data_IF_806554408094
#
_entry.id   IF_806554408094
#
_cell.length_a   1.000
_cell.length_b   1.000
_cell.length_c   1.000
_cell.angle_alpha   90.00
_cell.angle_beta   90.00
_cell.angle_gamma   90.00
#
_symmetry.space_group_name_H-M   'P 1'
#
loop_
_entity.id
_entity.type
_entity.pdbx_description
1 polymer ?
#
# COMPACT_ATOMS: atom_id res chain seq x y z
N UNK A 1 -6.03 3.20 77.65
CA UNK A 1 -6.07 4.03 79.17
C UNK A 1 -7.21 5.17 78.67
N UNK A 2 -8.57 5.48 78.92
CA UNK A 2 -8.88 6.66 79.02
C UNK A 2 -9.79 7.54 78.10
N UNK A 3 -10.65 8.44 77.18
CA UNK A 3 -11.90 7.54 77.93
C UNK A 3 -13.01 8.32 76.51
N UNK A 4 -14.31 8.47 76.66
CA UNK A 4 -14.96 9.24 75.79
C UNK A 4 -15.31 10.97 76.38
N UNK A 5 -16.30 11.78 75.61
CA UNK A 5 -17.01 11.82 75.94
C UNK A 5 -18.40 12.12 74.51
N UNK A 6 -19.73 12.09 74.41
CA UNK A 6 -20.84 12.53 74.28
C UNK A 6 -21.52 13.72 73.44
N UNK A 7 -22.37 14.40 73.05
CA UNK A 7 -23.39 13.64 73.39
C UNK A 7 -24.66 14.70 72.61
N UNK A 8 -25.83 14.30 71.65
CA UNK A 8 -27.13 14.63 71.92
C UNK A 8 -27.83 14.38 70.44
N UNK A 9 -29.07 14.06 70.67
CA UNK A 9 -30.46 13.95 71.17
C UNK A 9 -31.15 14.93 70.20
N UNK A 10 -32.39 14.00 70.25
CA UNK A 10 -33.72 14.31 70.43
C UNK A 10 -34.34 13.92 68.83
N UNK A 11 -34.87 12.67 68.47
CA UNK A 11 -36.15 11.78 69.49
C UNK A 11 -37.71 12.50 68.25
N UNK A 12 -38.35 11.85 68.87
CA UNK A 12 -40.39 11.79 67.75
C UNK A 12 -40.43 12.10 66.57
N UNK A 13 -41.37 11.12 66.19
CA UNK A 13 -42.43 10.81 66.36
C UNK A 13 -43.32 10.27 64.75
N UNK A 14 -43.96 9.17 64.65
CA UNK A 14 -44.55 7.81 65.48
C UNK A 14 -45.66 7.18 64.63
N UNK A 15 -45.41 6.32 64.06
CA UNK A 15 -46.31 5.32 63.43
C UNK A 15 -47.14 5.25 61.96
N UNK A 16 -46.46 4.55 61.08
CA UNK A 16 -47.64 3.81 60.86
C UNK A 16 -47.54 2.06 59.91
N UNK A 17 -48.15 1.12 60.12
CA UNK A 17 -47.88 -0.32 59.13
C UNK A 17 -48.94 -0.41 58.30
N UNK A 18 -48.42 -0.95 57.52
CA UNK A 18 -49.21 -2.59 56.26
C UNK A 18 -50.13 -2.19 55.39
N UNK A 19 -50.35 -2.03 54.62
CA UNK A 19 -50.80 -2.94 53.86
C UNK A 19 -50.74 -2.93 52.17
N UNK A 20 -50.49 -4.21 51.47
CA UNK A 20 -49.94 -4.94 50.34
C UNK A 20 -50.92 -3.85 48.95
N UNK A 21 -50.68 -3.42 48.38
CA UNK A 21 -51.19 -3.89 46.56
C UNK A 21 -50.12 -3.95 45.58
N UNK A 22 -50.08 -4.89 45.26
CA UNK A 22 -50.02 -5.19 43.30
C UNK A 22 -50.44 -4.17 42.91
N UNK A 23 -49.58 -3.32 41.58
CA UNK A 23 -49.79 -3.11 40.82
C UNK A 23 -48.60 -3.49 39.87
N UNK A 24 -49.01 -4.21 38.70
CA UNK A 24 -47.43 -4.13 37.51
C UNK A 24 -47.52 -3.14 36.60
N UNK A 25 -46.43 -2.85 37.29
CA UNK A 25 -45.97 -1.42 35.92
C UNK A 25 -45.29 -2.19 35.07
N UNK A 26 -45.64 -2.33 34.05
CA UNK A 26 -44.75 -2.47 32.84
C UNK A 26 -43.65 -1.48 32.51
N UNK A 27 -42.88 -2.00 32.90
CA UNK A 27 -41.77 -1.08 32.38
C UNK A 27 -41.71 -1.15 30.59
N UNK A 28 -41.76 -0.01 30.35
CA UNK A 28 -41.46 -0.02 28.73
C UNK A 28 -39.72 -0.08 28.53
N UNK A 29 -39.08 -0.66 28.50
CA UNK A 29 -37.38 -0.77 28.61
C UNK A 29 -37.84 -0.26 26.89
N UNK A 30 -37.48 1.18 26.65
CA UNK A 30 -37.23 1.49 25.08
C UNK A 30 -35.79 0.79 24.89
N UNK A 31 -35.93 -0.04 24.45
CA UNK A 31 -34.80 -0.69 23.12
C UNK A 31 -34.67 0.13 22.45
N UNK A 32 -33.37 0.63 22.62
CA UNK A 32 -33.02 1.36 21.70
C UNK A 32 -32.05 0.63 20.44
N UNK A 33 -32.61 0.66 19.91
CA UNK A 33 -32.17 -0.24 18.45
C UNK A 33 -31.19 0.52 17.67
N UNK A 34 -30.04 0.94 18.55
CA UNK A 34 -28.68 1.26 17.88
C UNK A 34 -27.96 0.49 16.98
N UNK A 35 -28.21 0.48 15.98
CA UNK A 35 -27.80 0.16 14.79
C UNK A 35 -26.23 0.38 14.95
N UNK A 36 -25.66 -0.62 16.00
CA UNK A 36 -24.08 -0.38 15.56
C UNK A 36 -23.87 -1.05 14.46
N UNK A 37 -23.77 -0.06 13.28
CA UNK A 37 -22.73 -1.13 12.33
C UNK A 37 -21.56 -1.19 12.91
N UNK A 38 -21.14 -2.55 12.53
CA UNK A 38 -19.80 -3.40 12.41
C UNK A 38 -19.47 -2.34 11.58
N UNK A 39 -17.97 -1.69 11.73
CA UNK A 39 -17.12 -1.54 11.02
C UNK A 39 -16.39 -2.90 11.10
N UNK A 40 -16.54 -3.20 9.68
CA UNK A 40 -15.92 -4.60 9.18
C UNK A 40 -14.51 -4.24 9.53
N UNK A 41 -13.60 -4.81 10.72
CA UNK A 41 -12.63 -4.64 11.31
C UNK A 41 -11.62 -4.84 9.77
N UNK A 42 -11.34 -4.50 9.03
CA UNK A 42 -10.28 -4.62 8.16
C UNK A 42 -9.00 -4.93 9.43
N UNK A 43 -8.69 -6.56 9.14
CA UNK A 43 -7.72 -6.21 10.24
C UNK A 43 -6.57 -6.36 9.65
N UNK A 44 -5.90 -5.13 8.93
CA UNK A 44 -4.60 -5.20 8.75
C UNK A 44 -3.64 -5.63 10.39
N UNK A 45 -3.38 -6.74 9.94
CA UNK A 45 -2.59 -7.09 10.98
C UNK A 45 -1.35 -6.74 11.34
N UNK A 46 -0.76 -5.57 11.76
CA UNK A 46 0.21 -5.36 12.06
C UNK A 46 1.65 -6.59 12.35
N UNK A 47 1.96 -7.62 11.58
CA UNK A 47 2.72 -8.62 11.54
C UNK A 47 4.18 -8.06 11.68
N UNK A 48 4.85 -6.98 12.26
CA UNK A 48 6.16 -7.05 12.93
C UNK A 48 6.51 -8.76 13.65
N UNK A 49 6.65 -9.54 12.36
CA UNK A 49 7.39 -11.15 12.58
C UNK A 49 6.34 -11.44 12.37
N UNK A 50 7.00 -13.03 10.98
CA UNK A 50 6.17 -13.88 10.66
C UNK A 50 5.56 -13.53 9.38
N UNK A 51 6.22 -14.06 8.10
CA UNK A 51 5.88 -14.20 7.15
C UNK A 51 5.03 -12.85 6.30
N UNK A 52 5.59 -11.54 6.21
CA UNK A 52 5.62 -10.76 5.38
C UNK A 52 6.85 -11.64 4.49
N UNK A 53 6.22 -11.52 3.05
CA UNK A 53 7.36 -11.97 1.92
C UNK A 53 8.37 -10.85 1.57
N UNK A 54 7.69 -9.74 1.57
CA UNK A 54 8.83 -8.39 0.48
C UNK A 54 10.11 -8.77 1.27
N UNK A 55 9.90 -8.81 2.99
CA UNK A 55 11.38 -9.01 3.70
C UNK A 55 12.65 -9.41 3.13
N UNK A 56 13.71 -8.50 2.72
CA UNK A 56 14.91 -9.13 2.26
C UNK A 56 14.84 -8.98 0.93
N UNK A 57 13.88 -8.83 -0.03
CA UNK A 57 13.67 -8.11 -1.45
C UNK A 57 14.34 -6.85 -1.76
N UNK A 58 14.10 -6.55 -3.14
CA UNK A 58 14.66 -5.25 -3.17
C UNK A 58 13.86 -4.07 -3.39
N UNK A 59 12.65 -4.50 -2.60
CA UNK A 59 11.67 -3.72 -2.18
C UNK A 59 11.84 -3.76 -0.54
N UNK A 60 12.12 -4.56 -0.26
CA UNK A 60 12.67 -4.13 1.29
C UNK A 60 13.51 -2.62 1.62
N UNK A 61 12.68 -1.88 2.04
CA UNK A 61 13.26 -0.75 2.48
C UNK A 61 13.76 -0.14 4.09
N UNK A 62 13.45 -1.63 4.71
CA UNK A 62 13.78 -1.58 6.38
C UNK A 62 14.94 -1.06 6.82
N UNK A 63 16.13 -0.66 5.61
CA UNK A 63 17.60 -0.77 6.01
C UNK A 63 18.25 -1.81 6.32
N UNK A 64 17.48 -3.04 6.30
CA UNK A 64 18.58 -4.27 7.00
C UNK A 64 18.94 -4.71 5.55
N UNK A 65 20.17 -4.57 5.30
CA UNK A 65 20.87 -5.98 4.32
C UNK A 65 21.74 -6.63 5.28
N UNK A 66 21.50 -6.85 6.65
CA UNK A 66 22.59 -8.03 7.27
C UNK A 66 22.04 -8.88 6.92
N UNK A 67 21.11 -9.35 6.03
CA UNK A 67 20.89 -11.12 5.91
C UNK A 67 21.52 -10.84 4.43
N UNK A 68 22.32 -9.66 3.46
CA UNK A 68 22.52 -9.71 2.57
C UNK A 68 24.10 -10.25 2.73
N UNK A 69 24.18 -9.43 4.36
CA UNK A 69 25.91 -9.67 4.57
C UNK A 69 26.99 -7.81 3.73
N UNK A 70 25.75 -7.34 3.27
CA UNK A 70 26.53 -5.64 3.23
C UNK A 70 25.37 -4.57 3.68
N UNK A 71 26.16 -4.05 3.92
CA UNK A 71 25.20 -2.65 4.80
C UNK A 71 25.00 -1.94 3.53
N UNK A 72 24.04 -2.23 2.74
CA UNK A 72 23.34 -1.41 1.43
C UNK A 72 22.69 -0.12 1.97
N UNK A 73 23.20 0.51 1.82
CA UNK A 73 22.51 1.95 1.89
C UNK A 73 22.52 2.79 3.56
N UNK A 74 23.67 1.92 4.15
CA UNK A 74 23.29 2.40 5.72
C UNK A 74 23.83 4.06 5.74
N UNK A 75 23.37 5.02 5.96
CA UNK A 75 23.69 6.53 5.94
C UNK A 75 22.38 7.15 5.61
N UNK A 76 22.49 7.79 4.37
CA UNK A 76 21.64 9.11 4.58
C UNK A 76 21.21 9.47 3.24
N UNK A 77 20.93 7.97 2.34
CA UNK A 77 20.53 7.72 0.86
C UNK A 77 18.72 7.99 0.96
N UNK A 78 18.04 7.42 1.77
CA UNK A 78 16.56 7.33 2.30
C UNK A 78 15.96 7.69 3.58
N UNK A 79 15.13 7.88 3.77
CA UNK A 79 14.53 8.03 5.06
C UNK A 79 13.91 6.79 5.23
N UNK A 80 14.41 5.86 6.69
CA UNK A 80 13.85 4.92 7.18
C UNK A 80 12.52 4.90 8.10
N UNK A 81 11.21 4.54 7.21
CA UNK A 81 10.32 4.71 8.12
C UNK A 81 9.92 3.60 9.01
N UNK A 82 11.31 2.94 9.00
CA UNK A 82 10.67 1.57 10.50
C UNK A 82 9.96 0.43 10.01
N UNK A 83 9.76 0.29 9.03
CA UNK A 83 8.63 -0.47 8.28
C UNK A 83 8.06 -0.69 6.70
N UNK A 84 8.44 -2.02 5.85
CA UNK A 84 8.87 -1.63 4.36
C UNK A 84 7.26 -1.70 3.79
N UNK A 85 5.99 -1.62 4.41
CA UNK A 85 4.68 -1.58 3.73
C UNK A 85 4.48 0.07 3.39
N UNK A 86 4.84 1.08 4.85
CA UNK A 86 4.60 2.56 4.26
C UNK A 86 4.71 2.85 3.40
N UNK A 87 6.56 2.63 2.26
CA UNK A 87 6.58 3.18 1.48
C UNK A 87 4.83 2.93 0.13
N UNK A 88 4.30 1.91 0.10
CA UNK A 88 3.60 1.58 -0.50
C UNK A 88 2.09 1.76 0.12
N UNK A 89 1.82 1.44 1.75
CA UNK A 89 0.26 1.73 1.94
C UNK A 89 0.52 2.35 2.56
N UNK A 90 -0.84 3.06 2.48
CA UNK A 90 -1.38 3.86 3.95
C UNK A 90 -0.76 3.29 4.99
N UNK A 91 -0.25 4.12 6.09
CA UNK A 91 0.28 3.55 7.18
C UNK A 91 -1.16 3.34 8.16
N UNK A 92 -1.24 2.23 9.39
CA UNK A 92 -2.44 1.82 9.79
C UNK A 92 -3.46 3.10 11.06
N UNK A 93 -2.08 3.91 11.31
CA UNK A 93 -2.78 5.41 12.01
C UNK A 93 -3.16 6.22 11.51
N UNK A 94 -3.33 6.17 9.93
CA UNK A 94 -3.90 7.18 9.07
C UNK A 94 -4.90 6.27 7.75
N UNK A 95 -5.35 5.43 9.02
CA UNK A 95 -6.70 4.13 7.87
C UNK A 95 -7.75 5.17 8.06
N UNK A 96 -8.43 5.68 6.48
CA UNK A 96 -9.81 6.17 6.22
C UNK A 96 -8.78 8.06 5.76
N UNK A 97 -7.50 7.70 5.60
CA UNK A 97 -6.85 9.46 5.19
C UNK A 97 -7.59 8.94 3.75
N UNK A 98 -7.22 10.13 2.92
CA UNK A 98 -7.64 9.83 1.37
C UNK A 98 -6.15 10.73 1.25
N UNK A 99 -5.24 10.33 0.31
CA UNK A 99 -4.13 10.20 -0.33
C UNK A 99 -4.26 11.39 -1.40
N UNK A 100 -4.91 11.57 -1.92
CA UNK A 100 -5.44 12.77 -3.31
C UNK A 100 -5.49 14.18 -2.41
N UNK A 101 -6.07 13.86 -1.21
CA UNK A 101 -6.06 15.63 -0.89
C UNK A 101 -5.29 15.99 -0.50
N UNK A 102 -3.75 15.14 -0.80
CA UNK A 102 -2.16 15.81 -0.33
C UNK A 102 -1.39 16.34 -1.73
N UNK A 103 -1.99 15.28 -2.64
CA UNK A 103 -1.27 15.35 -4.30
C UNK A 103 -0.74 14.13 -3.75
N UNK A 104 -1.42 12.78 -3.27
CA UNK A 104 -1.21 11.62 -3.02
C UNK A 104 -1.53 10.59 -4.36
N UNK A 105 -1.27 9.64 -4.95
CA UNK A 105 -1.70 8.54 -5.19
C UNK A 105 -3.20 7.97 -4.90
N UNK A 106 -4.18 7.79 -5.52
CA UNK A 106 -5.62 7.28 -5.03
C UNK A 106 -5.02 6.30 -4.44
N UNK A 107 -5.54 5.57 -3.23
CA UNK A 107 -5.30 4.39 -2.66
C UNK A 107 -3.99 4.29 -1.94
N UNK A 108 -2.72 4.62 -1.97
CA UNK A 108 -1.72 4.39 -1.77
C UNK A 108 -0.81 5.82 -1.33
N UNK A 109 0.10 5.37 -0.56
CA UNK A 109 1.25 6.39 0.30
C UNK A 109 2.10 7.21 -0.47
N UNK A 110 2.19 7.68 -1.81
CA UNK A 110 2.97 7.69 -3.17
C UNK A 110 2.17 9.05 -3.52
N UNK A 111 3.47 9.93 -3.65
CA UNK A 111 2.68 11.30 -4.40
C UNK A 111 2.66 10.80 -5.52
N UNK A 112 1.62 11.47 -6.49
CA UNK A 112 1.52 11.59 -7.71
C UNK A 112 2.74 12.50 -8.45
N UNK A 113 3.48 10.96 -9.33
CA UNK A 113 5.00 11.42 -9.94
C UNK A 113 4.46 12.62 -10.99
N UNK A 114 5.56 13.64 -11.38
CA UNK A 114 5.00 14.78 -12.34
C UNK A 114 4.79 14.43 -13.55
N UNK A 115 2.90 14.38 -13.69
CA UNK A 115 2.66 13.33 -14.80
C UNK A 115 2.83 14.32 -16.36
N UNK A 116 3.65 15.40 -16.21
CA UNK A 116 3.86 16.41 -17.37
C UNK A 116 4.05 15.17 -19.16
N UNK A 117 4.66 14.16 -18.78
CA UNK A 117 5.86 13.50 -19.59
C UNK A 117 5.83 12.01 -20.07
N UNK A 118 4.51 11.45 -19.56
CA UNK A 118 5.00 9.93 -19.60
C UNK A 118 4.56 9.55 -20.99
N UNK A 119 5.15 8.78 -21.83
CA UNK A 119 5.13 8.23 -23.40
C UNK A 119 4.97 7.38 -23.34
N UNK A 120 3.60 6.67 -23.32
CA UNK A 120 2.95 4.86 -23.55
C UNK A 120 3.58 4.85 -24.63
N UNK A 121 3.39 3.10 -24.30
CA UNK A 121 3.52 2.58 -26.21
C UNK A 121 2.37 2.82 -26.89
N UNK A 122 1.81 3.20 -28.04
CA UNK A 122 1.15 3.25 -28.87
C UNK A 122 1.55 2.39 -30.33
N UNK A 123 0.48 1.92 -31.09
CA UNK A 123 0.21 1.36 -32.37
C UNK A 123 -1.03 1.73 -32.80
N UNK A 124 -0.98 1.61 -34.24
CA UNK A 124 -2.33 1.41 -34.84
C UNK A 124 -3.18 0.31 -34.80
N UNK A 125 -2.73 -1.16 -34.14
CA UNK A 125 -3.40 -2.41 -33.74
C UNK A 125 -3.37 -2.53 -32.32
N UNK A 126 -3.76 -1.34 -31.72
CA UNK A 126 -4.48 -1.57 -29.76
C UNK A 126 -5.92 -0.94 -30.00
N UNK A 127 -6.59 -2.07 -29.35
CA UNK A 127 -7.95 -1.61 -29.51
C UNK A 127 -8.30 -0.88 -28.52
N UNK A 128 -7.34 -0.36 -27.18
CA UNK A 128 -7.69 0.45 -26.41
C UNK A 128 -6.07 0.79 -26.10
N UNK A 129 -6.48 2.65 -25.99
CA UNK A 129 -4.93 3.41 -25.87
C UNK A 129 -5.34 4.05 -24.29
N UNK A 130 -3.98 4.10 -23.22
CA UNK A 130 -3.85 4.99 -21.91
C UNK A 130 -3.21 6.22 -22.50
N UNK A 131 -3.91 7.60 -22.14
CA UNK A 131 -2.65 8.92 -22.25
C UNK A 131 -2.44 9.26 -20.62
N UNK A 132 -2.55 8.16 -19.87
CA UNK A 132 -2.17 8.27 -18.68
C UNK A 132 -1.93 7.41 -17.87
N UNK A 133 -1.02 6.64 -16.80
CA UNK A 133 -0.77 5.91 -16.01
C UNK A 133 -1.99 6.03 -15.00
N UNK A 134 -2.91 4.85 -14.98
CA UNK A 134 -3.77 4.30 -13.54
C UNK A 134 -2.86 4.61 -12.26
N UNK A 135 -3.69 4.52 -11.11
CA UNK A 135 -2.85 5.02 -9.91
C UNK A 135 -2.28 3.61 -9.73
N UNK A 136 -2.39 2.17 -10.42
CA UNK A 136 -2.03 0.91 -9.79
C UNK A 136 -0.92 1.01 -10.45
N UNK A 137 -0.13 1.34 -11.82
CA UNK A 137 0.64 1.48 -12.30
C UNK A 137 1.82 2.39 -11.87
N UNK A 138 1.22 4.11 -11.79
CA UNK A 138 1.55 4.56 -11.03
C UNK A 138 2.16 4.80 -9.76
N UNK A 139 1.45 3.51 -8.61
CA UNK A 139 3.00 3.31 -7.79
C UNK A 139 4.09 2.76 -8.28
N UNK A 140 4.15 1.69 -9.16
CA UNK A 140 5.52 1.34 -9.32
C UNK A 140 6.28 2.46 -10.22
N UNK A 141 5.32 3.01 -10.63
CA UNK A 141 6.71 4.64 -11.63
C UNK A 141 6.73 5.43 -10.75
N UNK A 142 6.03 5.98 -9.59
CA UNK A 142 6.48 7.27 -8.95
C UNK A 142 7.96 6.56 -7.94
N UNK A 143 8.11 5.33 -7.77
CA UNK A 143 9.94 4.96 -8.27
C UNK A 143 10.77 4.56 -9.05
N UNK A 144 10.40 4.18 -9.88
CA UNK A 144 11.04 3.50 -11.48
C UNK A 144 10.87 4.52 -12.37
N UNK A 145 10.84 5.72 -12.27
CA UNK A 145 10.32 6.70 -13.15
C UNK A 145 11.39 7.84 -13.09
N UNK A 146 11.94 8.04 -12.18
CA UNK A 146 13.56 8.77 -11.60
C UNK A 146 13.13 10.09 -11.07
N UNK A 147 11.69 10.86 -11.03
CA UNK A 147 11.56 11.85 -10.98
C UNK A 147 11.31 12.05 -9.66
N UNK A 148 11.18 11.52 -8.73
CA UNK A 148 11.03 11.71 -7.22
C UNK A 148 11.85 10.72 -6.83
N UNK A 149 12.14 10.85 -5.04
CA UNK A 149 12.75 9.82 -4.45
C UNK A 149 11.98 8.50 -3.84
N UNK A 150 12.94 7.66 -3.30
CA UNK A 150 12.08 5.77 -3.70
C UNK A 150 11.45 6.47 -1.61
N UNK A 151 11.58 7.01 -1.02
CA UNK A 151 11.26 7.47 0.15
C UNK A 151 9.89 8.86 0.06
N UNK A 152 9.83 9.71 -0.55
CA UNK A 152 8.29 10.35 -0.65
C UNK A 152 7.50 9.40 -0.27
N UNK A 153 6.95 9.55 0.28
CA UNK A 153 5.45 9.26 0.92
C UNK A 153 5.02 10.33 1.61
N UNK A 154 3.58 10.21 1.25
CA UNK A 154 2.59 11.26 1.65
C UNK A 154 2.49 11.61 3.25
N UNK A 155 2.46 10.18 3.93
CA UNK A 155 1.73 10.09 4.80
C UNK A 155 3.18 9.08 5.74
N UNK A 156 3.19 10.12 6.91
CA UNK A 156 4.70 9.37 7.61
C UNK A 156 4.74 8.78 8.62
N UNK A 157 5.07 7.47 8.95
CA UNK A 157 4.42 6.96 10.55
C UNK A 157 4.74 7.80 11.80
N UNK A 158 3.86 7.11 12.81
CA UNK A 158 4.30 8.25 14.18
C UNK A 158 5.06 8.10 15.10
N UNK A 159 6.04 7.22 14.71
CA UNK A 159 7.32 6.66 15.15
C UNK A 159 8.53 7.52 14.44
N UNK A 160 8.26 8.00 13.02
CA UNK A 160 9.16 8.96 12.55
C UNK A 160 9.56 10.43 12.91
N UNK A 161 10.86 10.48 13.57
CA UNK A 161 11.44 11.60 13.52
C UNK A 161 11.74 12.43 13.07
N UNK A 162 11.39 13.45 11.83
CA UNK A 162 11.94 13.99 11.02
C UNK A 162 13.19 15.03 11.47
N UNK A 163 13.37 15.18 12.80
CA UNK A 163 14.38 16.45 13.55
C UNK A 163 15.45 15.39 13.25
N UNK A 164 15.47 13.94 13.24
CA UNK A 164 16.77 13.29 12.67
C UNK A 164 16.59 12.66 11.40
N UNK A 165 15.90 12.94 10.49
CA UNK A 165 16.02 13.09 9.36
C UNK A 165 17.04 13.53 8.50
N UNK A 166 18.17 12.83 7.93
CA UNK A 166 19.59 13.49 7.28
C UNK A 166 19.42 12.91 6.38
N UNK A 167 18.58 12.46 5.63
CA UNK A 167 18.43 11.25 4.15
C UNK A 167 18.64 12.69 3.14
N UNK A 168 19.41 12.46 2.03
CA UNK A 168 19.22 13.11 0.61
C UNK A 168 18.35 12.56 -0.29
N UNK A 169 17.59 11.82 0.17
CA UNK A 169 16.48 11.50 -0.49
C UNK A 169 16.42 11.37 -2.38
N UNK A 170 16.94 10.29 -2.39
CA UNK A 170 17.51 9.47 -3.68
C UNK A 170 16.60 9.20 -4.75
N UNK A 171 16.54 9.37 -6.04
CA UNK A 171 15.81 9.04 -6.81
C UNK A 171 16.29 7.79 -7.59
N UNK A 172 15.48 6.91 -7.96
CA UNK A 172 15.67 4.81 -8.89
C UNK A 172 16.09 6.26 -10.21
N UNK A 173 17.19 6.74 -10.78
CA UNK A 173 17.32 7.31 -11.95
C UNK A 173 19.30 5.78 -12.41
N UNK A 174 19.26 6.12 -13.56
CA UNK A 174 20.60 5.66 -14.44
C UNK A 174 21.83 7.22 -14.11
N UNK A 175 21.53 8.32 -13.80
CA UNK A 175 22.22 9.84 -13.82
C UNK A 175 23.75 9.54 -12.42
N UNK A 176 24.57 9.75 -13.11
CA UNK A 176 25.39 9.80 -12.60
C UNK A 176 25.78 10.77 -11.65
N UNK A 177 24.80 11.35 -10.32
CA UNK A 177 24.77 12.49 -9.89
C UNK A 177 24.30 12.36 -8.68
N UNK A 178 24.55 13.24 -7.49
CA UNK A 178 24.48 12.91 -6.17
C UNK A 178 22.93 12.52 -5.36
N UNK A 179 21.86 12.98 -6.31
CA UNK A 179 20.98 12.80 -5.71
C UNK A 179 20.07 11.22 -6.02
N UNK A 180 20.82 10.59 -7.15
CA UNK A 180 20.53 9.45 -8.58
C UNK A 180 21.39 8.15 -7.50
N UNK A 181 20.66 6.83 -7.76
CA UNK A 181 20.65 5.79 -7.16
C UNK A 181 22.05 5.21 -8.00
N UNK A 182 21.94 5.91 -9.47
CA UNK A 182 22.47 5.07 -10.44
C UNK A 182 23.75 5.29 -10.02
N UNK A 183 24.01 6.92 -9.19
CA UNK A 183 25.93 7.22 -8.86
C UNK A 183 26.43 5.76 -8.41
N UNK A 184 25.96 5.11 -7.93
CA UNK A 184 26.54 3.86 -6.84
C UNK A 184 25.85 2.58 -7.33
N UNK A 185 25.15 2.42 -8.47
CA UNK A 185 24.43 1.21 -8.94
C UNK A 185 24.45 1.25 -10.65
N UNK A 186 26.34 1.33 -10.82
CA UNK A 186 26.56 1.28 -12.22
C UNK A 186 27.20 0.13 -12.80
N UNK A 187 26.78 -0.43 -11.86
CA UNK A 187 27.20 -2.39 -12.04
C UNK A 187 28.76 -2.35 -11.23
N UNK A 188 29.42 -1.23 -11.16
CA UNK A 188 31.27 -1.26 -11.07
C UNK A 188 30.87 -1.25 -9.64
N UNK A 189 30.19 0.14 -9.21
CA UNK A 189 30.37 0.30 -7.45
C UNK A 189 29.55 -1.13 -6.54
N UNK A 190 28.30 -0.77 -7.19
CA UNK A 190 27.04 -1.75 -6.65
C UNK A 190 26.47 -2.26 -7.86
N UNK A 191 25.74 -3.43 -7.26
CA UNK A 191 24.72 -3.92 -8.27
C UNK A 191 24.02 -3.06 -9.34
N UNK A 192 24.04 -3.37 -10.62
CA UNK A 192 23.43 -2.74 -11.85
C UNK A 192 21.70 -2.56 -11.72
N UNK A 193 21.40 -1.32 -11.63
CA UNK A 193 20.17 -1.01 -11.70
C UNK A 193 19.54 -0.26 -13.27
N UNK A 194 20.27 -0.12 -13.96
CA UNK A 194 20.04 0.65 -15.26
C UNK A 194 18.42 -0.09 -15.94
N UNK A 195 18.09 -1.31 -15.63
CA UNK A 195 17.14 -2.39 -16.09
C UNK A 195 15.98 -2.39 -15.28
N UNK A 196 16.32 -1.22 -14.39
CA UNK A 196 15.31 -0.87 -13.39
C UNK A 196 14.86 0.41 -13.32
N UNK A 197 15.21 1.29 -13.99
CA UNK A 197 15.36 2.46 -14.59
C UNK A 197 14.14 2.73 -15.57
N UNK A 198 13.18 2.59 -15.42
CA UNK A 198 12.33 2.68 -16.32
C UNK A 198 11.65 4.29 -17.00
N UNK A 199 11.77 5.59 -16.51
CA UNK A 199 11.84 6.52 -16.68
C UNK A 199 10.31 6.94 -17.07
N UNK A 200 10.26 7.94 -17.88
CA UNK A 200 9.04 8.21 -18.56
C UNK A 200 8.98 8.25 -19.92
N UNK A 201 9.90 7.57 -20.69
CA UNK A 201 9.04 7.11 -22.25
C UNK A 201 9.20 5.34 -21.11
N UNK A 202 8.05 5.17 -21.86
CA UNK A 202 7.46 3.78 -21.53
C UNK A 202 6.84 3.08 -22.94
N UNK A 203 7.24 3.46 -24.14
CA UNK A 203 7.19 3.12 -25.68
C UNK A 203 7.78 1.56 -25.62
N UNK A 204 9.37 1.06 -25.29
CA UNK A 204 9.56 -0.16 -25.03
C UNK A 204 8.88 -0.64 -24.46
N UNK A 205 7.86 -0.55 -23.58
CA UNK A 205 7.39 -1.52 -22.31
C UNK A 205 6.30 -2.16 -22.80
N UNK A 206 5.29 -3.27 -21.66
CA UNK A 206 4.17 -3.57 -22.37
C UNK A 206 3.34 -2.47 -22.16
N UNK A 207 2.14 -2.35 -23.00
CA UNK A 207 1.37 -1.04 -22.58
C UNK A 207 0.64 -2.07 -20.99
N UNK A 208 0.30 -0.79 -20.22
CA UNK A 208 -0.38 -0.09 -19.14
C UNK A 208 -0.92 0.39 -18.53
N UNK A 209 -2.24 0.55 -18.02
CA UNK A 209 -3.41 1.01 -18.02
C UNK A 209 -4.56 1.25 -19.30
N UNK A 210 -4.20 -0.26 -20.13
CA UNK A 210 -4.84 -0.24 -21.14
C UNK A 210 -6.33 -1.10 -20.42
N UNK A 211 -7.48 -1.25 -21.16
CA UNK A 211 -8.02 -1.89 -20.92
C UNK A 211 -7.43 -3.34 -21.59
N UNK A 212 -8.30 -4.54 -21.10
CA UNK A 212 -7.48 -5.82 -21.56
C UNK A 212 -8.75 -6.00 -22.67
N UNK A 213 -8.00 -6.25 -23.98
CA UNK A 213 -8.86 -6.78 -25.41
C UNK A 213 -10.09 -7.98 -25.14
N UNK A 214 -9.54 -8.86 -24.57
CA UNK A 214 -10.56 -10.23 -24.37
C UNK A 214 -11.76 -9.22 -23.54
N UNK A 215 -11.75 -8.51 -22.85
CA UNK A 215 -12.87 -8.16 -22.21
C UNK A 215 -13.32 -7.05 -23.49
N UNK A 216 -15.05 -6.97 -23.87
CA UNK A 216 -15.99 -5.50 -24.16
C UNK A 216 -15.49 -5.40 -25.77
N UNK A 217 -14.24 -5.87 -26.24
CA UNK A 217 -13.56 -5.69 -27.45
C UNK A 217 -13.85 -7.21 -28.59
N UNK A 218 -13.75 -8.00 -27.70
CA UNK A 218 -14.28 -9.46 -28.50
C UNK A 218 -13.06 -9.87 -29.62
N UNK A 219 -11.55 -9.27 -29.33
CA UNK A 219 -10.50 -9.87 -29.92
C UNK A 219 -10.20 -11.42 -29.87
N UNK A 220 -10.23 -11.77 -31.12
CA UNK A 220 -9.78 -13.10 -31.51
C UNK A 220 -8.67 -13.51 -31.27
N UNK A 221 -7.47 -12.99 -31.34
CA UNK A 221 -6.10 -12.77 -30.83
C UNK A 221 -5.92 -12.69 -29.41
N UNK A 222 -6.90 -12.68 -28.06
CA UNK A 222 -6.70 -12.80 -26.96
C UNK A 222 -7.76 -13.84 -26.20
N UNK A 223 -7.22 -13.75 -25.11
CA UNK A 223 -7.55 -15.40 -24.64
C UNK A 223 -8.78 -14.29 -23.94
N UNK A 224 -9.75 -15.33 -23.30
CA UNK A 224 -10.60 -15.14 -22.51
C UNK A 224 -10.35 -15.44 -21.12
N UNK A 225 -10.48 -14.81 -20.01
CA UNK A 225 -10.41 -14.51 -18.50
C UNK A 225 -11.17 -16.11 -18.06
N UNK A 226 -10.19 -16.83 -17.34
CA UNK A 226 -10.34 -18.43 -16.36
C UNK A 226 -10.88 -17.96 -15.42
N UNK A 227 -10.80 -16.92 -14.44
CA UNK A 227 -11.37 -16.10 -13.74
C UNK A 227 -11.61 -14.66 -13.57
N UNK A 228 -12.74 -14.65 -12.44
CA UNK A 228 -13.00 -12.91 -12.52
C UNK A 228 -12.50 -12.05 -12.87
N UNK A 229 -10.77 -11.99 -12.19
CA UNK A 229 -10.10 -11.08 -12.41
C UNK A 229 -8.86 -11.08 -13.33
N UNK A 230 -8.39 -12.46 -14.01
CA UNK A 230 -7.85 -13.14 -14.44
C UNK A 230 -7.76 -14.38 -14.64
N UNK A 231 -6.10 -14.93 -14.85
CA UNK A 231 -5.66 -16.13 -15.22
C UNK A 231 -5.62 -17.46 -14.33
N UNK A 232 -5.68 -18.41 -14.23
CA UNK A 232 -5.11 -18.99 -13.16
C UNK A 232 -3.62 -19.54 -13.00
N UNK A 233 -2.78 -19.42 -13.90
CA UNK A 233 -1.20 -19.09 -13.58
C UNK A 233 -1.03 -17.80 -12.56
N UNK A 234 -1.44 -16.90 -11.84
CA UNK A 234 -1.42 -16.11 -11.24
C UNK A 234 -1.63 -14.22 -11.58
N UNK A 235 -1.18 -14.48 -13.11
CA UNK A 235 -1.59 -13.16 -13.68
C UNK A 235 -3.09 -12.87 -13.58
N UNK A 236 -3.23 -11.55 -13.49
CA UNK A 236 -4.50 -10.90 -12.83
C UNK A 236 -4.49 -9.15 -13.49
N UNK A 237 -6.06 -8.88 -13.79
CA UNK A 237 -6.18 -7.41 -13.97
C UNK A 237 -6.57 -6.53 -12.97
N UNK A 238 -6.92 -5.28 -13.02
CA UNK A 238 -7.20 -4.50 -12.53
C UNK A 238 -8.61 -3.32 -12.83
N UNK A 239 -9.84 -4.04 -12.32
CA UNK A 239 -11.07 -3.01 -12.95
C UNK A 239 -11.24 -3.17 -14.13
N UNK A 240 -10.29 -5.01 -15.06
CA UNK A 240 -10.50 -4.86 -16.14
C UNK A 240 -9.55 -5.05 -16.91
N UNK A 241 -8.38 -4.01 -16.07
CA UNK A 241 -7.20 -3.30 -17.00
C UNK A 241 -6.04 -4.11 -16.92
N UNK A 242 -5.20 -3.84 -17.91
CA UNK A 242 -3.60 -4.63 -17.95
C UNK A 242 -2.77 -3.32 -17.40
N UNK A 243 -1.92 -3.91 -15.91
CA UNK A 243 -1.16 -2.56 -14.75
C UNK A 243 0.62 -3.42 -14.54
N UNK A 244 1.33 -2.34 -14.35
CA UNK A 244 2.49 -3.46 -14.01
C UNK A 244 2.35 -4.35 -12.66
N UNK A 245 1.00 -4.09 -12.10
CA UNK A 245 0.98 -5.45 -10.89
C UNK A 245 -0.10 -6.66 -11.84
N UNK A 246 0.24 -6.61 -12.90
CA UNK A 246 -0.66 -7.92 -13.47
C UNK A 246 0.08 -8.79 -14.22
N UNK A 247 1.53 -8.70 -14.45
CA UNK A 247 2.16 -9.24 -14.47
C UNK A 247 3.58 -9.53 -12.90
N UNK A 248 3.40 -8.67 -12.54
CA UNK A 248 4.45 -8.39 -11.27
C UNK A 248 3.71 -8.35 -10.10
N UNK A 249 4.21 -9.22 -9.01
CA UNK A 249 3.90 -9.51 -7.47
C UNK A 249 4.75 -9.22 -6.32
N UNK A 250 4.62 -8.39 -6.30
CA UNK A 250 6.13 -7.08 -5.08
C UNK A 250 5.99 -7.93 -3.75
N UNK A 251 4.32 -8.68 -3.24
CA UNK A 251 4.45 -9.36 -2.50
C UNK A 251 5.14 -11.10 -2.56
N UNK A 252 5.72 -11.52 -3.69
CA UNK A 252 5.95 -12.54 -3.71
C UNK A 252 7.62 -12.48 -4.30
N UNK A 253 8.29 -12.10 -3.57
CA UNK A 253 9.88 -11.99 -4.00
C UNK A 253 10.52 -13.05 -4.59
N UNK A 254 10.26 -14.34 -4.02
CA UNK A 254 10.58 -15.88 -4.54
C UNK A 254 11.09 -15.52 -6.44
N UNK A 255 10.32 -14.90 -6.68
CA UNK A 255 10.72 -15.16 -8.41
C UNK A 255 11.70 -14.10 -8.73
N UNK A 256 12.40 -14.33 -9.99
CA UNK A 256 13.19 -13.15 -10.66
C UNK A 256 11.81 -12.10 -11.36
N UNK A 257 12.25 -11.01 -10.86
CA UNK A 257 11.59 -9.46 -11.71
C UNK A 257 10.43 -9.64 -11.08
N UNK A 258 9.57 -10.31 -9.67
CA UNK A 258 8.37 -10.36 -9.20
C UNK A 258 7.67 -11.11 -10.23
N UNK A 259 7.80 -11.88 -11.09
CA UNK A 259 6.68 -12.34 -11.89
C UNK A 259 5.61 -12.89 -11.18
N UNK A 260 4.51 -13.05 -11.27
CA UNK A 260 3.11 -14.09 -11.83
C UNK A 260 3.21 -15.27 -11.90
N UNK A 261 3.64 -15.03 -13.03
CA UNK A 261 3.96 -16.49 -14.28
C UNK A 261 5.96 -16.71 -15.07
N UNK A 262 5.40 -17.56 -15.23
CA UNK A 262 6.97 -18.01 -16.16
C UNK A 262 7.40 -17.01 -16.92
N UNK A 263 8.30 -16.23 -17.33
CA UNK A 263 8.16 -15.70 -18.27
C UNK A 263 7.96 -15.82 -19.84
N UNK A 264 8.25 -17.36 -19.78
CA UNK A 264 8.05 -18.01 -20.93
C UNK A 264 6.70 -18.75 -21.84
N UNK A 265 6.00 -18.11 -20.69
CA UNK A 265 4.00 -18.57 -20.27
C UNK A 265 3.54 -16.79 -20.68
N UNK A 266 3.89 -15.91 -20.34
CA UNK A 266 3.77 -14.40 -19.98
C UNK A 266 2.87 -14.28 -20.96
N UNK A 267 3.57 -13.49 -22.16
CA UNK A 267 2.54 -13.52 -23.00
C UNK A 267 1.52 -14.32 -24.01
N UNK A 268 1.68 -15.94 -23.65
CA UNK A 268 0.22 -17.12 -24.01
C UNK A 268 -0.27 -17.17 -22.87
N UNK A 269 -0.60 -16.13 -21.35
CA UNK A 269 -1.13 -16.20 -20.78
C UNK A 269 -2.44 -15.32 -21.19
N UNK A 270 -2.32 -14.26 -21.98
CA UNK A 270 -3.01 -12.99 -22.52
C UNK A 270 -3.10 -13.62 -24.77
N UNK A 271 -2.23 -13.59 -25.19
CA UNK A 271 -2.54 -13.63 -26.70
C UNK A 271 -2.64 -14.56 -26.80
N UNK A 272 -3.49 -15.02 -27.98
CA UNK A 272 -3.48 -16.12 -29.02
C UNK A 272 -2.26 -15.81 -30.33
N UNK A 273 -1.77 -16.92 -30.42
CA UNK A 273 -0.44 -16.29 -31.68
C UNK A 273 -0.79 -17.96 -32.54
#
# INVERSE_FOLDING_TARGET
>A
MIMAPKSNSSDKHTKLTLIVSLLAGTLLAGTVWGTYTFAAAIVGDPVLGASDPILGSKHDFTGLNERSGVNSMSGVAFSDYGYSCVYCHIPPEEAGANPASFGGIDGWNRYVPTLSNYQLFDSPTLDHKANTPNPISMLCLSCHDGTMAVDMVVFKPVTFDASQDTSMHMRLSASDDIESCGKCHDGRIGHDITAKVLGTDLRNDHPISIQYAGIGFNDVDFRPLETPDGFFNGVKLYDGNVECMTCHNVHDPSRPLLLRANPEVLCSTCHIK
#
